data_IF_108747886584
#
_entry.id   IF_108747886584
#
_cell.length_a   1.000
_cell.length_b   1.000
_cell.length_c   1.000
_cell.angle_alpha   90.00
_cell.angle_beta   90.00
_cell.angle_gamma   90.00
#
_symmetry.space_group_name_H-M   'P 1'
#
loop_
_entity.id
_entity.type
_entity.pdbx_description
1 polymer ?
#
# COMPACT_ATOMS: atom_id res chain seq x y z
N UNK A 1 17.59 14.84 -1.36
CA UNK A 1 17.01 14.46 -1.78
C UNK A 1 16.40 13.72 -2.90
N UNK A 2 15.69 12.42 -2.49
CA UNK A 2 15.69 11.31 -3.64
C UNK A 2 14.65 10.82 -3.93
N UNK A 3 13.32 12.19 -4.41
CA UNK A 3 11.78 12.22 -4.28
C UNK A 3 11.80 12.37 -5.93
N UNK A 4 11.54 11.54 -6.74
CA UNK A 4 10.99 11.88 -7.85
C UNK A 4 9.27 11.87 -7.98
N UNK A 5 8.96 12.53 -8.94
CA UNK A 5 7.18 12.58 -9.80
C UNK A 5 6.95 11.56 -9.12
N UNK A 6 5.30 11.61 -8.07
CA UNK A 6 4.70 10.29 -7.90
C UNK A 6 3.07 10.03 -8.45
N UNK A 7 2.95 9.13 -9.08
CA UNK A 7 1.73 8.81 -9.52
C UNK A 7 0.49 8.47 -8.93
N UNK A 8 -0.29 9.37 -8.90
CA UNK A 8 -1.58 9.55 -8.18
C UNK A 8 -2.59 8.27 -8.00
N UNK A 9 -2.96 7.53 -7.19
CA UNK A 9 -3.90 6.88 -6.94
C UNK A 9 -5.16 7.42 -7.11
N UNK A 10 -6.21 6.05 -7.45
CA UNK A 10 -7.64 6.90 -7.18
C UNK A 10 -7.79 6.98 -5.13
N UNK A 11 -6.78 6.40 -4.60
CA UNK A 11 -7.18 6.97 -3.32
C UNK A 11 -5.66 7.44 -2.59
N UNK A 12 -5.45 8.05 -2.00
CA UNK A 12 -3.91 8.33 -0.99
C UNK A 12 -3.95 7.89 0.25
N UNK A 13 -2.68 6.95 0.16
CA UNK A 13 -2.49 6.89 1.53
C UNK A 13 -1.97 7.88 2.77
N UNK A 14 -2.39 8.26 3.60
CA UNK A 14 -1.98 9.62 4.49
C UNK A 14 -1.37 9.00 5.79
N UNK A 15 -0.74 9.81 6.21
CA UNK A 15 0.06 9.90 7.39
C UNK A 15 -1.42 9.72 8.57
N UNK A 16 -2.61 10.69 8.62
CA UNK A 16 -3.76 10.46 8.88
C UNK A 16 -3.95 8.88 9.39
N UNK A 17 -4.42 8.10 8.30
CA UNK A 17 -4.60 7.05 7.98
C UNK A 17 -3.95 6.30 8.83
N UNK A 18 -2.19 6.24 8.70
CA UNK A 18 -1.60 5.73 9.90
C UNK A 18 -1.46 6.50 11.23
N UNK A 19 -2.05 7.01 11.52
CA UNK A 19 -2.14 7.88 12.93
C UNK A 19 -3.60 6.93 13.46
N UNK A 20 -4.71 6.85 12.41
CA UNK A 20 -5.69 6.37 13.14
C UNK A 20 -5.83 5.19 13.01
N UNK A 21 -5.44 4.38 11.85
CA UNK A 21 -5.44 3.00 12.27
C UNK A 21 -6.24 2.47 10.72
N UNK A 22 -6.27 3.39 9.76
CA UNK A 22 -7.34 3.51 8.96
C UNK A 22 -7.58 1.83 8.31
N UNK A 23 -9.13 1.42 8.11
CA UNK A 23 -9.52 0.52 8.15
C UNK A 23 -10.39 0.68 6.66
N UNK A 24 -10.34 -0.10 5.56
CA UNK A 24 -10.72 -0.15 4.38
C UNK A 24 -11.92 -1.27 3.98
N UNK A 25 -12.81 -0.92 3.15
CA UNK A 25 -14.07 -2.37 2.43
C UNK A 25 -13.15 -3.53 1.47
N UNK A 26 -12.34 -2.44 0.82
CA UNK A 26 -11.21 -2.53 -0.29
C UNK A 26 -10.09 -2.63 -0.41
N UNK A 27 -9.77 -3.22 1.63
CA UNK A 27 -8.64 -3.70 2.15
C UNK A 27 -7.87 -4.44 1.28
N UNK A 28 -6.66 -4.58 0.35
CA UNK A 28 -5.53 -5.70 0.04
C UNK A 28 -4.28 -6.20 0.35
N UNK A 29 -4.20 -4.98 1.82
CA UNK A 29 -2.67 -5.56 2.24
C UNK A 29 -3.14 -5.11 3.75
N UNK A 30 -2.78 -5.39 5.11
CA UNK A 30 -2.60 -4.86 6.07
C UNK A 30 -1.26 -4.53 6.51
N UNK A 31 -1.14 -3.66 6.41
CA UNK A 31 0.46 -3.01 6.89
C UNK A 31 0.42 -2.76 8.46
N UNK A 32 0.99 -3.52 9.24
CA UNK A 32 1.79 -3.97 10.61
C UNK A 32 3.21 -3.04 11.23
N UNK A 33 3.77 -3.16 10.02
CA UNK A 33 5.05 -2.63 10.44
C UNK A 33 5.01 -0.86 10.19
N UNK A 34 5.94 -0.49 11.58
CA UNK A 34 5.90 0.80 12.02
C UNK A 34 6.12 1.84 11.20
N UNK A 35 6.24 3.32 11.48
CA UNK A 35 6.99 4.35 10.43
C UNK A 35 8.05 3.88 10.86
N UNK A 36 9.27 4.05 10.55
CA UNK A 36 10.36 4.09 10.76
C UNK A 36 11.15 5.32 9.63
N UNK A 37 11.17 6.42 10.09
CA UNK A 37 11.75 7.49 9.56
C UNK A 37 13.23 7.62 10.23
N UNK A 38 14.16 7.59 9.28
CA UNK A 38 15.33 7.92 9.45
C UNK A 38 15.81 9.59 9.93
N UNK A 39 16.33 9.60 10.65
CA UNK A 39 16.63 11.16 11.15
C UNK A 39 17.20 11.91 10.02
N UNK A 40 16.61 13.36 9.47
CA UNK A 40 17.58 14.16 8.75
C UNK A 40 19.24 14.85 9.16
N UNK A 41 19.52 14.38 10.54
CA UNK A 41 20.60 15.03 11.36
C UNK A 41 21.50 13.89 11.89
N UNK A 42 22.00 12.92 11.16
CA UNK A 42 22.88 11.97 11.16
C UNK A 42 24.35 12.18 12.96
N UNK A 43 24.34 13.36 12.66
CA UNK A 43 25.33 14.17 14.14
C UNK A 43 25.07 14.61 15.93
N UNK A 44 23.07 14.63 15.35
CA UNK A 44 22.60 14.98 16.49
C UNK A 44 22.13 13.43 17.43
N UNK A 45 21.26 12.62 17.07
CA UNK A 45 21.19 11.69 17.37
C UNK A 45 20.58 10.54 16.73
N UNK A 46 20.99 8.83 16.67
CA UNK A 46 21.09 8.08 16.31
C UNK A 46 19.60 7.12 16.27
N UNK A 47 18.30 7.94 17.02
CA UNK A 47 17.40 7.39 17.14
C UNK A 47 16.37 8.23 16.23
N UNK A 48 15.59 7.06 15.47
CA UNK A 48 14.33 7.58 14.71
C UNK A 48 13.48 8.87 15.17
N UNK A 49 13.42 9.54 13.75
CA UNK A 49 12.88 10.91 14.79
C UNK A 49 11.30 10.64 15.01
N UNK A 50 10.86 10.71 16.26
CA UNK A 50 9.54 10.12 16.72
C UNK A 50 8.63 10.76 15.94
N UNK A 51 8.14 10.11 14.58
CA UNK A 51 6.96 10.78 14.05
C UNK A 51 6.01 11.20 15.01
N UNK A 52 4.93 12.14 14.55
CA UNK A 52 4.13 13.23 15.62
C UNK A 52 3.16 12.36 16.56
N UNK A 53 2.70 11.05 15.81
CA UNK A 53 1.91 9.99 16.67
C UNK A 53 2.77 8.44 16.30
N UNK A 54 2.21 7.54 16.93
CA UNK A 54 2.37 6.53 17.26
C UNK A 54 1.52 5.79 16.05
N UNK A 55 2.51 5.22 15.09
CA UNK A 55 2.19 4.15 13.68
C UNK A 55 0.80 3.12 14.40
N UNK A 56 0.03 3.05 13.54
CA UNK A 56 -1.11 1.95 14.07
C UNK A 56 -1.45 0.95 12.80
N UNK A 57 -1.88 0.07 13.14
CA UNK A 57 -1.66 -1.25 12.29
C UNK A 57 -2.91 -0.65 11.15
N UNK A 58 -3.01 -0.18 9.93
CA UNK A 58 -4.01 0.20 8.72
C UNK A 58 -3.97 -0.26 7.36
N UNK A 59 -4.58 0.19 6.45
CA UNK A 59 -5.09 -1.01 5.36
C UNK A 59 -4.29 0.10 4.35
N UNK A 60 -4.23 -0.38 3.55
CA UNK A 60 -3.71 -0.08 2.30
C UNK A 60 -5.21 -0.51 0.89
N UNK A 61 -6.10 0.21 0.56
CA UNK A 61 -6.94 -0.19 -0.31
C UNK A 61 -6.23 -0.31 -1.58
N UNK A 62 -7.61 -1.11 -2.51
CA UNK A 62 -7.02 -1.79 -3.55
C UNK A 62 -6.88 0.00 -4.52
N UNK A 63 -7.47 0.76 -4.65
CA UNK A 63 -8.13 2.00 -4.76
C UNK A 63 -6.57 2.79 -4.84
N UNK A 64 -5.83 3.00 -3.94
CA UNK A 64 -4.54 3.17 -3.76
C UNK A 64 -3.69 2.53 -4.80
N UNK A 65 -3.80 1.54 -5.55
CA UNK A 65 -2.80 0.98 -6.29
C UNK A 65 -3.52 1.21 -7.62
N UNK A 66 -4.21 1.55 -8.15
CA UNK A 66 -5.26 1.92 -9.50
C UNK A 66 -4.42 3.91 -9.74
N UNK A 67 -3.80 3.87 -11.06
CA UNK A 67 -3.33 5.17 -10.96
C UNK A 67 -4.48 6.00 -11.74
N UNK A 68 -4.47 7.01 -11.37
CA UNK A 68 -6.02 8.09 -11.44
C UNK A 68 -6.02 8.46 -12.89
N UNK A 69 -4.65 8.95 -13.38
CA UNK A 69 -4.48 9.87 -14.28
C UNK A 69 -4.28 8.97 -15.81
N UNK A 70 -3.40 7.86 -15.68
CA UNK A 70 -3.41 6.72 -16.64
C UNK A 70 -4.33 5.74 -16.80
N UNK A 71 -4.67 5.26 -17.94
CA UNK A 71 -5.72 4.54 -18.03
C UNK A 71 -5.30 2.78 -17.99
N UNK A 72 -5.55 2.15 -17.40
CA UNK A 72 -4.86 0.49 -17.18
C UNK A 72 -3.67 0.51 -16.34
N UNK A 73 -3.19 1.29 -16.25
CA UNK A 73 -2.48 1.56 -15.15
C UNK A 73 -2.09 1.22 -13.86
N UNK A 74 -1.50 0.29 -13.07
CA UNK A 74 -1.46 -0.25 -11.90
C UNK A 74 0.03 0.17 -11.30
N UNK A 75 -0.28 0.08 -9.91
CA UNK A 75 0.93 -0.06 -8.85
C UNK A 75 1.15 -0.72 -7.50
N UNK A 76 2.03 -0.98 -7.14
CA UNK A 76 2.75 -2.01 -6.40
C UNK A 76 3.92 -1.38 -5.25
N UNK A 77 3.65 -1.72 -4.10
CA UNK A 77 4.68 -1.64 -3.43
C UNK A 77 4.89 0.10 -3.51
N UNK A 78 6.52 0.56 -3.92
CA UNK A 78 6.86 1.87 -3.31
C UNK A 78 6.21 2.53 -4.65
N UNK A 79 5.32 2.77 -5.79
CA UNK A 79 5.10 3.42 -6.52
C UNK A 79 3.43 3.38 -5.76
N UNK A 80 2.96 3.10 -5.20
CA UNK A 80 1.57 3.82 -4.70
C UNK A 80 1.41 4.67 -4.08
N UNK A 81 0.39 5.17 -4.29
CA UNK A 81 -0.04 6.64 -3.76
C UNK A 81 0.04 6.91 -2.63
N UNK A 82 0.87 7.68 -1.76
CA UNK A 82 0.81 7.51 -0.17
C UNK A 82 1.71 8.69 -0.05
N UNK A 83 1.40 9.69 0.82
CA UNK A 83 2.41 11.13 1.33
C UNK A 83 3.91 10.31 2.02
N UNK A 84 4.47 10.96 2.12
CA UNK A 84 6.25 11.39 2.82
C UNK A 84 6.39 10.48 4.32
N UNK A 85 5.18 10.60 5.21
CA UNK A 85 5.46 9.34 6.17
C UNK A 85 4.87 8.17 5.88
N UNK A 86 3.48 8.14 5.33
CA UNK A 86 3.21 6.74 5.11
C UNK A 86 4.10 6.01 4.35
N UNK A 87 4.73 6.83 3.22
CA UNK A 87 5.55 5.96 2.42
C UNK A 87 7.58 5.63 3.00
N UNK A 88 7.38 6.44 4.42
CA UNK A 88 8.22 5.18 5.28
C UNK A 88 8.41 4.37 5.96
N UNK A 89 6.55 3.81 6.25
CA UNK A 89 6.04 2.64 7.29
C UNK A 89 5.96 1.33 6.09
N UNK A 90 5.38 1.44 4.88
CA UNK A 90 5.22 1.02 3.89
C UNK A 90 6.23 -0.20 3.15
N UNK A 91 7.65 0.27 3.39
CA UNK A 91 8.50 -0.36 2.15
C UNK A 91 9.16 -1.82 2.99
N UNK A 92 8.02 -2.58 3.31
CA UNK A 92 8.78 -3.59 4.06
C UNK A 92 7.99 -4.80 2.93
N UNK A 93 9.02 -5.50 2.22
CA UNK A 93 8.77 -6.63 1.13
C UNK A 93 7.72 -6.96 1.17
N UNK A 94 6.77 -8.03 2.44
CA UNK A 94 5.92 -8.63 2.59
C UNK A 94 4.39 -7.54 1.97
N UNK A 95 4.31 -6.04 2.40
CA UNK A 95 3.26 -5.39 2.24
C UNK A 95 3.23 -5.39 0.43
N UNK A 96 4.78 -5.13 -0.39
CA UNK A 96 5.26 -4.90 -1.51
C UNK A 96 4.74 -6.31 -2.21
N UNK A 97 4.51 -7.56 -1.59
CA UNK A 97 4.36 -9.23 -2.04
C UNK A 97 2.46 -9.27 -2.44
N UNK A 98 2.29 -8.49 -1.23
CA UNK A 98 0.69 -8.75 -1.16
C UNK A 98 -0.30 -7.43 -2.17
N UNK A 99 0.18 -6.46 -2.42
CA UNK A 99 -0.20 -5.53 -3.22
C UNK A 99 -0.04 -5.34 -4.70
N UNK A 100 1.08 -6.72 -4.93
CA UNK A 100 1.77 -7.19 -5.74
C UNK A 100 0.68 -8.16 -6.59
N UNK A 101 0.26 -8.99 -5.61
CA UNK A 101 -0.52 -10.09 -5.66
C UNK A 101 -1.94 -9.63 -6.52
N UNK A 102 -2.30 -8.67 -5.84
CA UNK A 102 -3.83 -7.85 -5.50
C UNK A 102 -3.71 -7.12 -7.04
N UNK A 103 -2.55 -6.51 -7.29
CA UNK A 103 -2.55 -5.83 -8.58
C UNK A 103 -2.69 -6.53 -9.56
N UNK A 104 -1.93 -8.13 -9.65
CA UNK A 104 -1.96 -8.98 -10.62
C UNK A 104 -3.05 -9.50 -11.25
N UNK A 105 -4.25 -9.98 -9.48
CA UNK A 105 -5.10 -10.16 -9.74
C UNK A 105 -6.08 -9.19 -10.85
N UNK A 106 -6.31 -8.04 -10.27
CA UNK A 106 -6.96 -7.41 -10.70
C UNK A 106 -7.08 -6.68 -12.45
N UNK A 107 -5.91 -6.88 -12.21
CA UNK A 107 -4.95 -6.82 -14.12
C UNK A 107 -5.45 -8.15 -14.87
N UNK A 108 -4.85 -8.76 -14.48
CA UNK A 108 -5.64 -10.06 -14.97
C UNK A 108 -7.73 -10.30 -15.10
N UNK A 109 -8.10 -9.72 -13.94
CA UNK A 109 -9.58 -9.85 -14.20
C UNK A 109 -9.98 -8.77 -15.18
N UNK A 110 -9.15 -7.65 -15.37
CA UNK A 110 -9.46 -6.27 -16.15
C UNK A 110 -9.57 -6.90 -17.53
N UNK A 111 -8.34 -7.83 -17.66
CA UNK A 111 -8.17 -8.36 -19.07
C UNK A 111 -9.19 -9.06 -19.80
N UNK A 112 -9.38 -10.11 -19.09
CA UNK A 112 -10.33 -11.11 -19.20
C UNK A 112 -11.79 -10.46 -18.60
N UNK A 113 -12.38 -9.42 -18.66
CA UNK A 113 -13.53 -9.15 -18.83
C UNK A 113 -13.66 -7.86 -19.81
N UNK A 114 -12.39 -7.32 -20.54
CA UNK A 114 -12.95 -6.32 -21.14
C UNK A 114 -13.10 -5.19 -20.27
N UNK A 115 -12.77 -4.85 -19.33
CA UNK A 115 -12.84 -3.58 -18.24
C UNK A 115 -11.30 -3.16 -17.99
N UNK A 116 -10.96 -2.03 -17.78
CA UNK A 116 -10.38 -1.26 -17.33
C UNK A 116 -10.58 -1.74 -15.36
N UNK A 117 -9.24 -1.38 -14.79
CA UNK A 117 -8.37 -2.37 -13.51
C UNK A 117 -9.54 -1.61 -12.63
N UNK A 118 -9.79 -0.15 -13.04
CA UNK A 118 -11.03 0.75 -12.47
C UNK A 118 -12.57 0.35 -12.19
N UNK A 119 -12.94 -0.50 -12.99
CA UNK A 119 -14.08 -0.84 -13.74
C UNK A 119 -14.17 -2.13 -12.81
N UNK A 120 -12.86 -3.17 -12.17
CA UNK A 120 -13.18 -3.84 -11.39
C UNK A 120 -13.65 -3.79 -9.71
N UNK A 121 -14.88 -4.45 -9.97
CA UNK A 121 -15.63 -4.50 -8.36
C UNK A 121 -14.47 -5.20 -7.46
N UNK A 122 -14.40 -4.87 -6.09
CA UNK A 122 -13.57 -5.46 -4.76
C UNK A 122 -14.28 -6.74 -4.77
N UNK A 123 -15.62 -6.96 -4.71
CA UNK A 123 -15.99 -8.28 -4.90
C UNK A 123 -15.44 -9.46 -5.45
N UNK A 124 -15.26 -8.79 -6.83
CA UNK A 124 -14.57 -9.99 -7.66
C UNK A 124 -13.00 -10.41 -7.48
N UNK A 125 -12.26 -9.35 -6.39
CA UNK A 125 -10.74 -9.50 -6.67
C UNK A 125 -10.78 -10.41 -4.97
N UNK A 126 -11.68 -9.75 -3.88
CA UNK A 126 -11.56 -10.06 -3.01
C UNK A 126 -11.55 -12.09 -2.71
N UNK A 127 -12.47 -13.16 -3.57
CA UNK A 127 -12.31 -14.06 -3.69
C UNK A 127 -11.12 -15.14 -3.65
N UNK A 128 -10.74 -14.55 -5.12
CA UNK A 128 -9.20 -14.82 -5.59
C UNK A 128 -8.07 -14.60 -4.58
N UNK A 129 -8.01 -13.57 -4.02
CA UNK A 129 -7.01 -12.86 -3.15
C UNK A 129 -7.31 -14.15 -1.69
N UNK A 130 -8.37 -14.31 -1.50
CA UNK A 130 -8.16 -15.23 0.05
C UNK A 130 -7.92 -16.62 -0.52
N UNK A 131 -8.00 -16.91 -1.87
CA UNK A 131 -7.53 -18.64 -1.84
C UNK A 131 -6.06 -18.25 -1.91
N UNK A 132 -5.60 -16.97 -2.23
CA UNK A 132 -4.03 -17.55 -2.79
C UNK A 132 -3.45 -16.36 -1.49
N UNK A 133 -3.77 -16.42 -0.31
CA UNK A 133 -3.30 -15.83 0.54
C UNK A 133 -2.25 -16.75 1.19
N UNK A 134 -1.27 -16.82 0.73
CA UNK A 134 -0.12 -17.74 1.80
C UNK A 134 -0.09 -17.36 3.44
N UNK A 135 -0.32 -19.12 4.02
CA UNK A 135 -0.53 -18.73 5.44
C UNK A 135 1.23 -18.47 5.91
N UNK A 136 1.29 -16.63 6.40
CA UNK A 136 2.54 -16.71 7.05
C UNK A 136 2.96 -18.07 7.80
N UNK A 137 4.16 -18.80 7.61
CA UNK A 137 4.87 -19.59 8.55
C UNK A 137 5.32 -18.85 9.75
N UNK A 138 4.77 -18.45 10.55
CA UNK A 138 5.61 -17.97 12.09
C UNK A 138 4.92 -19.25 12.91
N UNK A 139 5.59 -20.33 12.39
CA UNK A 139 6.16 -21.03 13.41
C UNK A 139 7.75 -20.55 14.04
N UNK A 140 7.92 -19.91 15.17
CA UNK A 140 8.81 -19.68 15.72
C UNK A 140 8.66 -19.13 17.31
#
# INVERSE_FOLDING_TARGET
>A
MREGRRIRGLYQVTQEDVAVGQTHDDAVCRVTFGIDVHSTRPKETKAIEKAPFKSRPYDIPLRALIAKDVEGLMMAGRCISGDFLSHSSYRVTGNAVAMGQAAGITAALAATSSRLPREVPYSDVSPVLAKQQFEPVLKG
#
